data_IF_497266926592
#
_entry.id   IF_497266926592
#
_cell.length_a   1.000
_cell.length_b   1.000
_cell.length_c   1.000
_cell.angle_alpha   90.00
_cell.angle_beta   90.00
_cell.angle_gamma   90.00
#
_symmetry.space_group_name_H-M   'P 1'
#
loop_
_entity.id
_entity.type
_entity.pdbx_description
1 polymer ?
#
# COMPACT_ATOMS: atom_id res chain seq x y z
N UNK A 1 -0.43 48.26 -16.63
CA UNK A 1 -0.70 47.29 -15.68
C UNK A 1 -2.14 46.48 -15.99
N UNK A 2 -1.50 45.25 -16.19
CA UNK A 2 -2.63 44.20 -17.13
C UNK A 2 -3.03 43.16 -16.03
N UNK A 3 -4.61 42.90 -15.90
CA UNK A 3 -5.39 42.44 -14.72
C UNK A 3 -4.34 40.81 -15.11
N UNK A 4 -4.04 40.27 -13.82
CA UNK A 4 -3.11 38.96 -13.55
C UNK A 4 -4.56 37.28 -14.10
N UNK A 5 -4.03 37.27 -15.33
CA UNK A 5 -5.12 36.28 -15.65
C UNK A 5 -5.37 35.17 -14.94
N UNK A 6 -4.23 34.81 -14.06
CA UNK A 6 -4.59 33.97 -13.48
C UNK A 6 -5.54 33.48 -12.41
N UNK A 7 -5.52 34.91 -11.57
CA UNK A 7 -6.37 34.45 -10.58
C UNK A 7 -8.10 34.65 -10.76
N UNK A 8 -8.18 35.32 -12.14
CA UNK A 8 -9.70 35.41 -12.78
C UNK A 8 -10.28 34.01 -13.37
N UNK A 9 -9.00 32.91 -13.54
CA UNK A 9 -8.83 31.38 -14.26
C UNK A 9 -9.37 30.60 -13.03
N UNK A 10 -8.61 30.51 -12.09
CA UNK A 10 -9.05 29.96 -10.25
C UNK A 10 -10.16 30.48 -9.67
N UNK A 11 -10.50 31.65 -9.73
CA UNK A 11 -11.68 32.33 -9.14
C UNK A 11 -13.20 31.16 -9.74
N UNK A 12 -12.97 31.16 -11.48
CA UNK A 12 -13.98 30.66 -12.12
C UNK A 12 -13.97 29.19 -11.90
N UNK A 13 -12.75 28.79 -11.55
CA UNK A 13 -12.54 26.71 -11.96
C UNK A 13 -12.61 26.99 -10.31
N UNK A 14 -12.80 27.42 -9.32
CA UNK A 14 -13.71 27.26 -8.18
C UNK A 14 -14.83 27.48 -7.65
N UNK A 15 -15.77 28.28 -8.42
CA UNK A 15 -17.04 28.70 -8.73
C UNK A 15 -17.75 27.30 -9.54
N UNK A 16 -17.28 26.37 -10.39
CA UNK A 16 -17.57 25.56 -10.93
C UNK A 16 -17.65 24.07 -10.36
N UNK A 17 -16.34 23.82 -9.55
CA UNK A 17 -16.05 22.59 -8.84
C UNK A 17 -16.79 22.80 -7.13
N UNK A 18 -17.21 23.10 -6.65
CA UNK A 18 -18.05 23.53 -5.44
C UNK A 18 -16.99 23.72 -4.34
N UNK A 19 -15.76 24.44 -4.23
CA UNK A 19 -14.57 23.97 -3.96
C UNK A 19 -14.94 24.53 -2.51
N UNK A 20 -15.27 23.90 -0.96
CA UNK A 20 -15.65 24.50 -0.02
C UNK A 20 -14.57 25.45 0.48
N UNK A 21 -14.55 26.58 1.30
CA UNK A 21 -13.40 26.90 2.25
C UNK A 21 -13.97 26.70 4.05
N UNK A 22 -13.21 25.62 4.25
CA UNK A 22 -13.04 25.58 5.86
C UNK A 22 -12.41 26.45 6.67
N UNK A 23 -12.42 26.87 7.55
CA UNK A 23 -11.55 27.96 8.41
C UNK A 23 -11.70 27.76 9.70
N UNK A 24 -13.05 26.67 10.36
CA UNK A 24 -13.64 26.32 11.73
C UNK A 24 -12.75 24.68 11.62
N UNK A 25 -11.71 24.90 12.67
CA UNK A 25 -11.63 23.43 13.27
C UNK A 25 -12.90 22.49 14.05
N UNK A 26 -13.87 23.52 14.17
CA UNK A 26 -14.97 22.50 14.87
C UNK A 26 -16.06 22.08 13.41
N UNK A 27 -15.30 21.96 12.45
CA UNK A 27 -16.25 21.59 11.31
C UNK A 27 -16.09 20.13 11.43
N UNK A 28 -17.41 19.70 11.29
CA UNK A 28 -17.70 18.13 11.42
C UNK A 28 -16.42 17.10 10.74
N UNK A 29 -16.15 17.70 9.16
CA UNK A 29 -15.12 16.88 8.15
C UNK A 29 -13.89 16.62 9.21
N UNK A 30 -13.41 18.16 9.02
CA UNK A 30 -12.17 18.58 9.72
C UNK A 30 -11.57 17.18 11.07
N UNK A 31 -12.45 17.53 11.93
CA UNK A 31 -12.97 16.69 13.26
C UNK A 31 -12.80 15.29 13.19
N UNK A 32 -13.50 14.73 12.24
CA UNK A 32 -13.42 13.45 11.62
C UNK A 32 -12.23 13.06 11.09
N UNK A 33 -11.48 13.91 10.28
CA UNK A 33 -10.47 13.39 9.42
C UNK A 33 -8.90 13.68 10.68
N UNK A 34 -9.44 14.22 11.77
CA UNK A 34 -8.25 14.48 12.45
C UNK A 34 -8.46 13.27 13.42
N UNK A 35 -9.45 12.90 13.40
CA UNK A 35 -9.89 11.49 14.46
C UNK A 35 -9.34 9.82 13.04
N UNK A 36 -9.08 10.14 11.98
CA UNK A 36 -8.66 9.41 11.48
C UNK A 36 -7.30 9.11 10.98
N UNK A 37 -6.76 10.55 10.97
CA UNK A 37 -5.19 10.59 11.34
C UNK A 37 -4.57 10.04 12.75
N UNK A 38 -5.04 10.44 14.00
CA UNK A 38 -4.46 10.21 14.97
C UNK A 38 -5.05 8.83 15.98
N UNK A 39 -6.37 8.60 15.83
CA UNK A 39 -6.99 7.31 16.33
C UNK A 39 -7.05 6.13 15.37
N UNK A 40 -6.36 5.17 15.12
CA UNK A 40 -6.20 3.88 14.42
C UNK A 40 -7.66 3.53 14.59
N UNK A 41 -8.35 3.11 15.89
CA UNK A 41 -9.15 2.53 16.01
C UNK A 41 -10.59 3.65 15.39
N UNK A 42 -10.72 4.74 15.51
CA UNK A 42 -11.25 5.23 14.27
C UNK A 42 -11.44 5.44 13.30
N UNK A 43 -10.53 5.15 12.49
CA UNK A 43 -9.67 5.07 11.22
C UNK A 43 -10.57 3.47 10.91
N UNK A 44 -10.21 2.52 11.47
CA UNK A 44 -10.62 1.37 10.92
C UNK A 44 -12.45 1.43 11.24
N UNK A 45 -12.74 1.71 12.30
CA UNK A 45 -14.04 1.92 12.76
C UNK A 45 -14.68 2.63 11.18
N UNK A 46 -14.31 3.85 11.30
CA UNK A 46 -15.37 4.58 9.79
C UNK A 46 -14.85 3.90 8.95
N UNK A 47 -14.03 2.71 8.26
CA UNK A 47 -13.55 2.31 7.19
C UNK A 47 -12.62 3.61 6.30
N UNK A 48 -11.92 4.51 6.87
CA UNK A 48 -11.24 5.74 6.31
C UNK A 48 -9.67 5.69 6.68
N UNK A 49 -9.56 6.18 5.73
CA UNK A 49 -8.13 6.39 5.68
C UNK A 49 -7.12 7.84 5.24
N UNK A 50 -6.41 8.10 5.46
CA UNK A 50 -5.51 9.31 4.91
C UNK A 50 -4.23 9.10 3.92
N UNK A 51 -4.36 9.87 2.51
CA UNK A 51 -3.18 10.05 1.77
C UNK A 51 -2.71 11.15 1.49
N UNK A 52 -1.46 11.39 2.20
CA UNK A 52 -0.50 12.96 2.29
C UNK A 52 0.24 12.77 1.25
N UNK A 53 0.49 14.17 0.60
CA UNK A 53 1.84 14.19 -0.18
C UNK A 53 0.69 14.17 -1.89
N UNK A 54 1.34 15.11 -2.47
CA UNK A 54 1.38 15.84 -4.20
C UNK A 54 1.67 14.22 -4.96
N UNK A 55 1.94 13.63 -4.75
CA UNK A 55 2.60 12.52 -6.01
C UNK A 55 1.62 11.25 -4.93
N UNK A 56 1.48 11.13 -3.95
CA UNK A 56 0.49 9.96 -3.55
C UNK A 56 -0.82 10.34 -3.54
N UNK A 57 -1.32 11.60 -3.67
CA UNK A 57 -2.83 12.39 -3.94
C UNK A 57 -2.90 12.08 -5.79
N UNK A 58 -1.94 12.08 -6.00
CA UNK A 58 -2.15 11.57 -7.84
C UNK A 58 -2.47 10.74 -8.45
N UNK A 59 -1.87 9.59 -7.24
CA UNK A 59 -1.70 8.05 -7.75
C UNK A 59 -3.51 7.51 -7.34
N UNK A 60 -3.50 8.22 -6.20
CA UNK A 60 -4.89 8.10 -5.93
C UNK A 60 -6.21 8.28 -6.55
N UNK A 61 -5.53 9.61 -6.92
CA UNK A 61 -6.83 10.31 -7.86
C UNK A 61 -7.01 9.84 -9.21
N UNK A 62 -6.30 8.88 -9.53
CA UNK A 62 -6.31 8.22 -10.79
C UNK A 62 -7.09 6.75 -10.97
N UNK A 63 -6.89 5.93 -9.42
CA UNK A 63 -7.50 5.03 -8.77
C UNK A 63 -8.59 4.52 -9.09
N UNK A 64 -9.43 3.97 -9.07
CA UNK A 64 -11.04 3.58 -8.43
C UNK A 64 -11.33 3.70 -7.28
N UNK A 65 -10.17 4.19 -6.33
CA UNK A 65 -10.73 4.06 -4.80
C UNK A 65 -11.58 5.49 -4.42
N UNK A 66 -12.67 5.25 -4.04
CA UNK A 66 -13.28 6.36 -3.44
C UNK A 66 -12.49 7.27 -2.39
N UNK A 67 -12.67 8.69 -3.12
CA UNK A 67 -12.36 9.79 -2.16
C UNK A 67 -13.32 10.62 -1.67
N UNK A 68 -13.39 10.50 -0.19
CA UNK A 68 -14.67 11.35 0.52
C UNK A 68 -14.30 12.95 0.36
N UNK A 69 -13.06 13.28 0.40
CA UNK A 69 -13.02 14.84 0.57
C UNK A 69 -11.66 14.59 0.49
N UNK A 70 -10.41 15.44 -0.66
CA UNK A 70 -9.28 16.64 -1.07
C UNK A 70 -9.47 18.06 0.04
N UNK A 71 -8.14 17.78 0.94
CA UNK A 71 -8.00 19.22 1.91
C UNK A 71 -6.64 19.33 0.90
N UNK A 72 -7.10 20.92 0.83
CA UNK A 72 -5.77 21.41 0.29
C UNK A 72 -5.27 23.19 0.83
N UNK A 73 -4.29 23.16 1.05
CA UNK A 73 -3.39 24.53 1.49
C UNK A 73 -3.86 25.69 -0.15
N UNK A 74 -4.06 27.23 0.13
CA UNK A 74 -3.55 27.86 -0.48
C UNK A 74 -2.42 28.10 -1.22
N UNK A 75 -1.19 27.86 -0.54
CA UNK A 75 -0.49 28.25 -1.45
C UNK A 75 0.36 26.25 -1.71
N UNK A 76 -0.25 25.41 -1.45
CA UNK A 76 -0.55 24.15 -2.27
C UNK A 76 -1.12 24.53 -3.32
N UNK A 77 -2.01 25.03 -3.88
CA UNK A 77 -2.86 24.84 -5.02
C UNK A 77 -1.94 25.87 -6.13
N UNK A 78 -1.28 26.87 -5.26
CA UNK A 78 -0.24 27.23 -6.98
C UNK A 78 0.40 26.96 -7.54
N UNK A 79 0.62 25.54 -7.27
CA UNK A 79 1.51 24.58 -8.35
C UNK A 79 1.02 23.95 -9.19
N UNK A 80 1.45 23.98 -10.67
CA UNK A 80 0.83 23.27 -11.90
C UNK A 80 0.27 22.05 -11.68
N UNK A 81 1.36 21.46 -11.33
CA UNK A 81 0.78 19.65 -10.30
C UNK A 81 -0.24 19.45 -9.55
N UNK A 82 -0.61 20.64 -8.64
CA UNK A 82 -1.87 20.01 -7.77
C UNK A 82 -2.65 20.98 -8.21
N UNK A 83 -3.10 22.04 -9.29
CA UNK A 83 -3.74 22.11 -10.55
C UNK A 83 -4.59 21.30 -11.08
N UNK A 84 -3.32 20.32 -12.01
CA UNK A 84 -3.56 19.02 -12.80
C UNK A 84 -4.81 17.81 -11.79
N UNK A 85 -3.81 17.57 -10.24
CA UNK A 85 -4.72 17.26 -9.44
C UNK A 85 -6.06 17.50 -9.66
N UNK A 86 -6.07 18.43 -9.24
CA UNK A 86 -7.49 19.60 -8.77
C UNK A 86 -8.64 18.98 -10.41
N UNK A 87 -7.98 19.23 -11.60
CA UNK A 87 -9.29 18.71 -12.48
C UNK A 87 -9.00 17.36 -12.39
N UNK A 88 -8.72 16.55 -12.02
CA UNK A 88 -8.69 14.72 -11.90
C UNK A 88 -9.29 14.94 -10.79
N UNK A 89 -10.16 15.58 -9.57
CA UNK A 89 -10.42 15.48 -8.76
C UNK A 89 -12.03 16.37 -9.27
N UNK A 90 -12.28 16.96 -10.06
CA UNK A 90 -13.29 17.77 -10.31
C UNK A 90 -13.94 16.58 -11.50
N UNK A 91 -13.36 15.65 -12.16
CA UNK A 91 -13.44 15.37 -12.91
C UNK A 91 -14.51 13.84 -12.48
N UNK A 92 -13.99 13.70 -11.52
CA UNK A 92 -13.91 12.34 -10.48
C UNK A 92 -15.62 13.12 -9.39
N UNK A 93 -15.90 14.02 -9.57
CA UNK A 93 -16.81 14.71 -8.75
C UNK A 93 -16.41 14.25 -7.10
N UNK A 94 -15.18 14.73 -7.03
CA UNK A 94 -14.82 14.24 -5.64
C UNK A 94 -14.86 15.69 -4.41
N UNK A 95 -15.22 15.99 -3.78
CA UNK A 95 -15.73 16.88 -2.61
C UNK A 95 -14.22 17.46 -2.36
N UNK A 96 -13.65 18.86 -2.67
CA UNK A 96 -12.42 19.84 -2.41
C UNK A 96 -13.29 20.68 -0.92
N UNK A 97 -11.75 20.73 -0.30
CA UNK A 97 -12.48 21.70 0.55
C UNK A 97 -10.60 22.47 0.64
N UNK A 98 -10.62 23.69 1.19
CA UNK A 98 -9.45 24.72 1.45
C UNK A 98 -9.35 24.77 2.62
N UNK A 99 -8.52 25.12 2.89
CA UNK A 99 -7.68 24.96 4.73
C UNK A 99 -6.54 25.85 4.75
N UNK A 100 -7.07 26.56 6.11
CA UNK A 100 -5.25 27.26 6.35
C UNK A 100 -4.23 26.33 6.89
N UNK A 101 -3.01 27.03 6.51
CA UNK A 101 -1.97 25.79 6.68
C UNK A 101 -2.12 25.79 8.36
N UNK A 102 -2.12 26.10 9.42
CA UNK A 102 -2.22 25.76 10.41
C UNK A 102 -3.62 25.03 11.12
N UNK A 103 -4.34 24.82 10.34
CA UNK A 103 -5.16 23.46 10.07
C UNK A 103 -4.54 22.25 9.38
N UNK A 104 -4.07 22.54 8.62
CA UNK A 104 -3.63 21.47 7.60
C UNK A 104 -2.36 20.79 8.63
N UNK A 105 -1.49 22.03 9.14
CA UNK A 105 -0.63 21.55 10.06
C UNK A 105 -1.07 20.26 11.36
N UNK A 106 -2.73 20.35 11.71
CA UNK A 106 -2.87 19.66 12.66
C UNK A 106 -3.74 18.03 12.40
N UNK A 107 -3.97 18.29 10.81
CA UNK A 107 -4.18 17.14 10.39
C UNK A 107 -3.05 16.10 9.44
N UNK A 108 -1.60 16.68 9.52
CA UNK A 108 -0.58 16.55 8.92
C UNK A 108 0.11 15.73 10.15
N UNK A 109 0.36 14.20 9.94
CA UNK A 109 1.52 13.62 10.44
C UNK A 109 3.46 13.74 9.74
N UNK A 110 3.37 14.35 9.27
CA UNK A 110 4.55 14.94 8.30
C UNK A 110 5.31 16.14 9.03
N UNK A 111 6.61 15.92 8.78
CA UNK A 111 7.25 17.47 9.49
C UNK A 111 7.44 17.68 7.88
N UNK A 112 7.50 17.56 6.66
CA UNK A 112 7.70 18.06 5.43
C UNK A 112 6.43 18.72 5.06
N UNK A 113 5.53 19.30 5.28
CA UNK A 113 4.24 19.36 4.67
C UNK A 113 3.66 19.87 3.60
N UNK A 114 2.99 18.93 2.57
CA UNK A 114 3.05 19.61 1.13
C UNK A 114 1.75 20.52 0.85
N UNK A 115 1.24 20.56 2.28
CA UNK A 115 -0.82 21.04 2.32
C UNK A 115 -1.25 20.31 1.18
N UNK A 116 -1.76 19.07 1.32
CA UNK A 116 -2.15 18.05 0.03
C UNK A 116 -2.53 16.81 0.89
N UNK A 117 -3.87 16.84 1.52
CA UNK A 117 -4.17 15.10 1.90
C UNK A 117 -5.49 15.03 1.49
N UNK A 118 -5.66 13.91 1.41
CA UNK A 118 -6.90 13.28 0.67
C UNK A 118 -7.38 11.96 2.27
N UNK A 119 -8.56 12.17 2.02
CA UNK A 119 -9.47 11.45 3.83
C UNK A 119 -10.30 10.33 2.28
N UNK A 120 -9.99 9.35 2.08
CA UNK A 120 -10.57 8.05 1.59
C UNK A 120 -11.00 7.16 2.11
N UNK A 121 -11.91 6.23 1.57
CA UNK A 121 -12.58 5.62 2.19
C UNK A 121 -11.63 4.04 1.63
N UNK A 122 -11.70 3.21 2.70
CA UNK A 122 -10.78 1.67 2.62
C UNK A 122 -11.27 1.37 1.75
N UNK A 123 -10.42 0.36 1.13
CA UNK A 123 -10.66 -0.55 -0.24
C UNK A 123 -11.44 -1.48 0.53
N UNK A 124 -12.64 -2.09 -0.06
CA UNK A 124 -13.42 -3.18 0.49
C UNK A 124 -12.40 -4.73 0.67
N UNK A 125 -12.05 -4.99 2.25
CA UNK A 125 -11.20 -6.03 1.74
C UNK A 125 -11.28 -7.55 1.39
N UNK A 126 -10.51 -7.80 0.91
CA UNK A 126 -11.09 -9.23 -0.02
C UNK A 126 -10.22 -10.19 0.59
N UNK A 127 -11.48 -11.32 0.62
CA UNK A 127 -11.06 -12.32 0.55
C UNK A 127 -10.37 -13.59 0.24
N UNK A 128 -9.35 -14.51 0.17
CA UNK A 128 -8.56 -15.13 -1.10
C UNK A 128 -9.27 -15.49 -2.30
N UNK A 129 -10.04 -15.81 -2.52
CA UNK A 129 -11.07 -16.14 -3.56
C UNK A 129 -11.09 -15.08 -4.15
N UNK A 130 -11.88 -13.52 -3.86
CA UNK A 130 -11.66 -12.76 -4.80
C UNK A 130 -10.34 -11.88 -5.18
N UNK A 131 -8.94 -12.21 -4.44
CA UNK A 131 -7.75 -12.04 -4.33
C UNK A 131 -6.94 -12.95 -5.63
N UNK A 132 -7.61 -14.31 -5.92
CA UNK A 132 -6.95 -15.01 -7.27
C UNK A 132 -8.42 -14.17 -8.67
N UNK A 133 -9.30 -13.99 -8.11
CA UNK A 133 -10.01 -13.39 -9.40
C UNK A 133 -9.60 -11.92 -10.02
N UNK A 134 -8.60 -11.38 -9.04
CA UNK A 134 -8.40 -9.75 -9.35
C UNK A 134 -6.93 -10.22 -10.14
N UNK A 135 -6.30 -11.20 -10.05
CA UNK A 135 -4.51 -11.66 -10.49
C UNK A 135 -4.48 -10.80 -12.02
N UNK A 136 -3.76 -10.11 -11.98
CA UNK A 136 -3.17 -9.76 -13.18
C UNK A 136 -2.78 -11.22 -14.13
N UNK A 137 -2.83 -11.18 -15.60
CA UNK A 137 -3.15 -12.12 -16.16
C UNK A 137 -1.66 -12.99 -15.85
N UNK A 138 -0.74 -12.79 -14.85
CA UNK A 138 0.60 -13.59 -14.67
C UNK A 138 0.49 -14.65 -14.38
N UNK A 139 0.48 -15.69 -15.38
CA UNK A 139 0.38 -17.42 -14.84
C UNK A 139 2.14 -17.97 -14.92
N UNK A 140 2.35 -18.50 -14.05
CA UNK A 140 1.79 -19.00 -13.10
C UNK A 140 1.47 -17.89 -11.78
N UNK A 141 0.62 -17.86 -10.91
CA UNK A 141 0.75 -16.92 -9.97
C UNK A 141 1.69 -16.99 -8.77
N UNK A 142 1.75 -16.05 -8.07
CA UNK A 142 3.06 -15.16 -7.32
C UNK A 142 2.61 -14.67 -6.23
N UNK A 143 2.27 -15.40 -4.80
CA UNK A 143 1.46 -14.69 -3.65
C UNK A 143 2.61 -14.53 -3.05
N UNK A 144 2.46 -13.06 -2.18
CA UNK A 144 3.63 -13.17 -0.98
C UNK A 144 2.73 -12.98 0.36
N UNK A 145 3.37 -13.69 1.46
CA UNK A 145 2.16 -13.43 2.72
C UNK A 145 3.24 -13.35 3.75
N UNK A 146 2.37 -11.96 4.57
CA UNK A 146 3.45 -11.68 5.44
C UNK A 146 3.07 -11.92 7.03
N UNK A 147 3.75 -12.81 7.27
CA UNK A 147 3.15 -13.71 8.73
C UNK A 147 4.13 -12.54 9.80
N UNK A 148 3.01 -12.02 10.07
CA UNK A 148 3.09 -10.59 11.91
C UNK A 148 4.18 -9.97 11.77
N UNK A 149 4.36 -9.52 10.12
CA UNK A 149 5.29 -8.08 9.82
C UNK A 149 4.66 -7.21 10.28
N UNK A 150 5.48 -6.55 11.57
CA UNK A 150 4.78 -5.45 12.49
C UNK A 150 5.02 -3.82 12.36
N UNK A 151 6.48 -3.75 11.64
CA UNK A 151 6.93 -2.83 11.09
C UNK A 151 6.30 -1.69 9.79
N UNK A 152 5.50 -1.09 9.82
CA UNK A 152 4.72 -0.08 8.82
C UNK A 152 5.86 -0.10 7.20
N UNK A 153 6.98 0.72 7.88
CA UNK A 153 7.90 1.08 6.74
C UNK A 153 8.13 -0.70 5.92
N UNK A 154 8.78 -2.25 6.65
CA UNK A 154 8.33 -3.29 5.81
C UNK A 154 7.28 -3.30 5.19
N UNK A 155 6.62 -3.24 5.50
CA UNK A 155 5.01 -3.74 5.00
C UNK A 155 4.62 -2.63 3.48
N UNK A 156 5.03 -1.39 3.70
CA UNK A 156 4.67 -0.69 2.71
C UNK A 156 5.63 -0.77 1.36
N UNK A 157 7.47 -0.75 2.13
CA UNK A 157 8.18 -1.25 1.14
C UNK A 157 8.10 -2.85 0.66
N UNK A 158 7.42 -3.76 0.91
CA UNK A 158 6.96 -4.75 0.65
C UNK A 158 5.73 -4.68 -0.42
N UNK A 159 4.60 -4.02 -0.22
CA UNK A 159 4.09 -4.01 -0.85
C UNK A 159 4.33 -3.22 -2.57
N UNK A 160 5.11 -2.43 -2.38
CA UNK A 160 5.72 -1.69 -3.33
C UNK A 160 6.61 -2.63 -4.45
N UNK A 161 7.61 -3.40 -3.85
CA UNK A 161 8.27 -4.23 -4.30
C UNK A 161 7.51 -5.46 -4.92
N UNK A 162 6.50 -5.84 -4.48
CA UNK A 162 5.44 -6.67 -4.90
C UNK A 162 4.72 -6.46 -6.06
N UNK A 163 4.23 -5.31 -6.10
CA UNK A 163 4.13 -4.33 -7.61
C UNK A 163 5.25 -3.74 -8.64
N UNK A 164 5.86 -3.89 -8.30
CA UNK A 164 7.34 -3.76 -9.08
C UNK A 164 7.91 -5.30 -9.45
N UNK A 165 7.41 -6.20 -9.09
CA UNK A 165 7.56 -6.87 -9.11
C UNK A 165 6.77 -8.33 -9.97
N UNK A 166 5.32 -7.55 -10.33
CA UNK A 166 4.11 -8.46 -10.81
C UNK A 166 3.49 -9.52 -9.71
N UNK A 167 3.81 -9.17 -8.60
CA UNK A 167 3.09 -10.21 -7.86
C UNK A 167 1.61 -10.12 -8.00
N UNK A 168 1.13 -11.14 -7.78
CA UNK A 168 -0.17 -11.84 -8.06
C UNK A 168 -1.19 -10.93 -6.76
N UNK A 169 -0.07 -10.92 -6.16
CA UNK A 169 -0.77 -10.13 -4.09
C UNK A 169 -0.18 -10.93 -3.72
N UNK A 170 -0.54 -9.89 -2.55
CA UNK A 170 0.05 -9.51 -0.94
C UNK A 170 -0.96 -10.35 -0.02
N UNK A 171 -0.28 -11.24 0.86
CA UNK A 171 -1.43 -11.59 1.54
C UNK A 171 -0.77 -11.06 3.23
N UNK A 172 -2.02 -10.50 4.07
CA UNK A 172 -1.25 -10.27 5.46
C UNK A 172 -2.00 -10.93 6.24
N UNK A 173 -1.40 -11.76 6.84
CA UNK A 173 -1.85 -12.69 8.37
C UNK A 173 -2.04 -11.49 9.61
N UNK A 174 -3.25 -12.24 10.43
CA UNK A 174 -3.29 -11.33 11.43
C UNK A 174 -2.33 -10.81 12.65
N UNK A 175 -2.19 -9.68 12.65
CA UNK A 175 -0.59 -9.03 13.54
C UNK A 175 0.10 -8.28 12.77
N UNK A 176 -0.12 -8.52 11.63
CA UNK A 176 1.05 -7.49 10.41
C UNK A 176 0.32 -5.77 10.58
N UNK A 177 1.10 -4.97 10.33
CA UNK A 177 0.84 -3.82 10.66
C UNK A 177 -0.39 -2.98 9.66
N UNK A 178 -1.21 -2.83 9.55
CA UNK A 178 -2.13 -2.19 9.00
C UNK A 178 -1.66 -1.66 7.79
N UNK A 179 -2.59 -2.11 6.91
CA UNK A 179 -2.42 -1.77 5.61
C UNK A 179 -2.36 -0.18 5.23
N UNK A 180 -3.36 0.63 5.92
CA UNK A 180 -3.84 1.86 5.42
C UNK A 180 -3.53 2.77 6.86
N UNK A 181 -2.86 2.56 7.50
CA UNK A 181 -1.54 3.23 7.90
C UNK A 181 -0.58 4.17 7.76
N UNK A 182 -1.05 5.52 8.07
CA UNK A 182 -0.18 6.78 7.08
C UNK A 182 1.23 6.22 6.84
N UNK A 183 2.12 5.68 8.10
CA UNK A 183 3.38 5.43 8.05
C UNK A 183 3.34 4.25 6.42
N UNK A 184 2.53 3.23 6.88
CA UNK A 184 2.42 2.21 5.76
C UNK A 184 2.22 2.76 4.04
N UNK A 185 0.92 3.57 4.07
CA UNK A 185 0.74 4.59 3.06
C UNK A 185 1.92 5.02 2.20
N UNK A 186 2.21 5.49 3.05
CA UNK A 186 3.39 6.57 2.65
C UNK A 186 4.71 6.19 1.71
N UNK A 187 4.78 4.31 2.51
CA UNK A 187 6.36 3.74 2.05
C UNK A 187 5.79 3.01 0.83
N UNK A 188 4.51 2.49 0.21
CA UNK A 188 4.07 2.56 -0.94
C UNK A 188 4.62 3.16 -1.69
N UNK A 189 4.51 4.26 -1.97
CA UNK A 189 4.47 4.87 -3.28
C UNK A 189 3.39 5.05 -3.99
N UNK A 190 2.14 4.64 -3.30
CA UNK A 190 1.34 4.48 -4.62
C UNK A 190 1.23 2.86 -4.96
N UNK A 191 1.70 2.01 -4.52
CA UNK A 191 1.37 0.56 -5.20
C UNK A 191 -0.10 0.33 -4.60
N UNK A 192 -0.10 0.54 -3.42
CA UNK A 192 -1.39 0.49 -2.66
C UNK A 192 -2.58 0.09 -3.74
N UNK A 193 -2.40 1.63 -4.44
CA UNK A 193 -3.99 1.67 -5.44
C UNK A 193 -3.63 0.64 -6.09
N UNK A 194 -2.29 -0.26 -6.86
CA UNK A 194 -2.48 -1.06 -8.05
C UNK A 194 -1.93 -2.99 -7.31
N UNK A 195 -1.07 -3.05 -6.67
CA UNK A 195 -0.60 -4.44 -6.15
C UNK A 195 -2.33 -5.15 -4.83
N UNK A 196 -3.13 -6.11 -5.74
CA UNK A 196 -4.24 -6.83 -4.93
C UNK A 196 -3.63 -7.23 -3.34
N UNK A 197 -4.33 -6.97 -2.49
CA UNK A 197 -4.06 -7.39 -1.16
C UNK A 197 -5.06 -7.83 -0.44
N UNK A 198 -4.97 -8.74 0.66
CA UNK A 198 -5.82 -9.03 1.52
C UNK A 198 -5.32 -9.31 3.21
N UNK A 199 -6.10 -8.36 3.70
CA UNK A 199 -5.46 -8.43 5.55
C UNK A 199 -6.45 -8.66 6.30
N UNK A 200 -5.37 -9.41 7.43
CA UNK A 200 -6.50 -9.80 8.44
C UNK A 200 -6.71 -11.98 8.19
N UNK A 201 -5.60 -11.80 7.76
CA UNK A 201 -6.44 -13.27 6.83
C UNK A 201 -5.63 -14.40 8.18
N UNK A 202 -6.58 -15.53 8.65
CA UNK A 202 -5.67 -16.15 9.55
C UNK A 202 -5.23 -17.53 8.86
N UNK A 203 -4.50 -17.90 9.46
CA UNK A 203 -3.49 -18.88 8.98
C UNK A 203 -4.03 -20.09 8.76
N UNK A 204 -5.20 -20.61 9.07
CA UNK A 204 -6.26 -21.90 8.76
C UNK A 204 -6.81 -21.50 7.12
N UNK A 205 -7.02 -19.65 7.51
CA UNK A 205 -7.92 -19.68 6.10
C UNK A 205 -6.37 -19.39 4.96
N UNK A 206 -5.76 -19.45 5.10
CA UNK A 206 -4.30 -19.38 4.36
C UNK A 206 -4.07 -20.52 3.87
N UNK A 207 -4.04 -21.72 4.83
CA UNK A 207 -3.86 -23.04 4.24
C UNK A 207 -4.88 -23.65 3.76
N UNK A 208 -6.15 -23.28 4.29
CA UNK A 208 -7.25 -24.20 3.16
C UNK A 208 -7.13 -23.42 1.54
N UNK A 209 -7.23 -21.95 1.57
CA UNK A 209 -6.73 -21.35 0.51
C UNK A 209 -5.43 -22.21 -0.50
N UNK A 210 -4.13 -22.29 0.13
CA UNK A 210 -3.54 -22.93 -0.82
C UNK A 210 -3.67 -24.81 -0.96
N UNK A 211 -4.49 -25.66 -0.26
CA UNK A 211 -4.99 -26.41 -0.79
C UNK A 211 -5.92 -26.55 -1.78
N UNK A 212 -6.24 -25.92 -1.65
CA UNK A 212 -7.76 -25.77 -2.68
C UNK A 212 -7.58 -25.35 -4.19
N UNK A 213 -6.56 -24.54 -4.25
CA UNK A 213 -5.85 -23.78 -5.43
C UNK A 213 -4.59 -24.41 -5.90
N UNK A 214 -4.31 -25.64 -5.03
CA UNK A 214 -3.05 -26.67 -5.27
C UNK A 214 -1.85 -25.59 -5.59
N UNK A 215 -1.87 -24.48 -4.81
CA UNK A 215 -0.55 -23.64 -4.80
C UNK A 215 0.26 -24.00 -4.13
N UNK A 216 1.73 -24.23 -4.15
CA UNK A 216 2.96 -24.77 -3.64
C UNK A 216 3.10 -23.43 -2.66
N UNK A 217 3.30 -24.28 -1.01
CA UNK A 217 3.71 -23.34 -0.28
C UNK A 217 4.90 -23.60 0.21
N UNK A 218 6.03 -22.10 0.21
CA UNK A 218 7.31 -22.15 0.59
C UNK A 218 7.05 -21.23 1.20
N UNK A 219 8.21 -21.27 2.77
CA UNK A 219 8.58 -20.31 3.63
C UNK A 219 9.98 -19.77 3.43
N UNK A 220 9.83 -18.84 3.95
CA UNK A 220 11.64 -17.91 3.66
C UNK A 220 12.17 -18.16 5.34
N UNK A 221 13.01 -19.57 5.42
CA UNK A 221 13.34 -19.47 6.59
C UNK A 221 15.11 -20.73 6.54
N UNK A 222 15.54 -20.45 7.00
CA UNK A 222 17.11 -21.02 6.84
C UNK A 222 17.21 -22.38 8.10
N UNK A 223 17.10 -23.50 7.51
CA UNK A 223 17.34 -24.62 8.54
C UNK A 223 17.72 -25.17 7.69
N UNK A 224 18.00 -26.84 8.27
CA UNK A 224 18.32 -28.33 8.04
C UNK A 224 17.88 -28.86 7.11
N UNK A 225 16.93 -28.44 6.28
CA UNK A 225 16.34 -28.67 4.76
C UNK A 225 16.26 -27.69 4.02
N UNK A 226 16.54 -26.35 4.43
CA UNK A 226 16.24 -25.30 3.25
C UNK A 226 16.96 -25.12 2.19
N UNK A 227 16.31 -25.24 1.11
CA UNK A 227 16.88 -25.09 -0.27
C UNK A 227 17.41 -23.75 -0.67
N UNK A 228 18.72 -23.31 -1.21
CA UNK A 228 18.83 -21.86 -1.42
C UNK A 228 18.10 -21.35 -2.78
N UNK A 229 17.42 -20.09 -2.00
CA UNK A 229 16.29 -19.46 -2.86
C UNK A 229 16.31 -18.95 -4.61
N UNK A 230 17.73 -19.50 -5.06
CA UNK A 230 18.10 -19.26 -6.60
C UNK A 230 18.23 -21.03 -6.81
N UNK A 231 18.03 -21.56 -6.25
CA UNK A 231 18.24 -22.90 -6.76
C UNK A 231 17.06 -23.94 -6.41
N UNK A 232 15.41 -23.45 -5.80
CA UNK A 232 14.70 -22.91 -5.33
C UNK A 232 13.69 -23.28 -6.93
N UNK A 233 12.67 -24.29 -7.44
CA UNK A 233 11.90 -23.91 -8.65
C UNK A 233 10.59 -23.06 -8.37
N UNK A 234 10.99 -21.46 -8.37
CA UNK A 234 10.04 -20.77 -8.48
C UNK A 234 9.14 -20.05 -9.91
N UNK A 235 9.27 -21.24 -10.19
CA UNK A 235 8.44 -20.60 -11.78
C UNK A 235 6.65 -21.47 -11.41
N UNK A 236 6.81 -22.56 -10.76
CA UNK A 236 5.31 -22.72 -10.41
C UNK A 236 4.22 -22.21 -9.51
N UNK A 237 3.00 -22.13 -9.73
CA UNK A 237 2.26 -21.73 -8.52
C UNK A 237 2.69 -21.59 -6.92
N UNK A 238 2.90 -20.37 -6.84
CA UNK A 238 3.84 -20.31 -5.12
C UNK A 238 3.25 -19.45 -4.75
N UNK A 239 2.86 -19.76 -3.38
CA UNK A 239 2.84 -18.56 -2.24
C UNK A 239 4.41 -18.38 -1.38
N UNK A 240 4.90 -17.66 -0.91
CA UNK A 240 5.88 -17.36 -0.32
C UNK A 240 5.85 -16.69 1.23
N UNK A 241 6.02 -17.15 2.46
CA UNK A 241 6.00 -16.64 3.45
C UNK A 241 6.97 -16.24 3.65
N UNK A 242 6.70 -14.64 4.67
CA UNK A 242 7.62 -14.12 5.43
C UNK A 242 7.17 -13.92 6.51
N UNK A 243 7.93 -14.07 7.10
CA UNK A 243 7.74 -14.16 8.85
C UNK A 243 8.26 -12.68 9.79
N UNK A 244 7.88 -12.35 10.65
CA UNK A 244 8.28 -11.71 11.80
C UNK A 244 9.73 -11.82 11.98
N UNK A 245 9.87 -9.97 11.66
CA UNK A 245 11.34 -9.76 12.14
C UNK A 245 12.05 -10.38 13.46
N UNK A 246 11.66 -10.30 14.43
CA UNK A 246 11.94 -11.19 15.80
C UNK A 246 12.08 -12.66 15.89
N UNK A 247 10.67 -13.09 15.19
CA UNK A 247 9.95 -14.47 15.55
C UNK A 247 10.26 -15.18 14.12
N UNK A 248 10.57 -14.74 12.99
CA UNK A 248 10.55 -15.73 11.90
C UNK A 248 9.39 -15.89 11.67
N UNK A 249 8.78 -17.24 10.78
CA UNK A 249 7.79 -17.50 10.48
C UNK A 249 7.28 -18.50 11.50
N UNK A 250 5.32 -18.51 11.62
CA UNK A 250 5.17 -19.32 12.61
C UNK A 250 5.23 -20.89 11.95
N UNK A 251 4.98 -21.47 13.62
CA UNK A 251 5.35 -23.05 12.99
C UNK A 251 4.33 -23.91 12.82
N UNK A 252 3.18 -23.46 12.52
CA UNK A 252 2.55 -24.37 11.65
C UNK A 252 2.45 -24.34 10.25
N UNK A 253 2.82 -22.66 10.08
CA UNK A 253 3.24 -22.58 8.01
C UNK A 253 4.64 -23.11 7.75
N UNK A 254 5.60 -23.75 8.98
CA UNK A 254 7.17 -24.19 8.72
C UNK A 254 6.68 -25.33 8.77
N UNK A 255 5.54 -26.13 9.41
CA UNK A 255 5.52 -27.57 9.23
C UNK A 255 5.28 -28.17 8.32
N UNK A 256 4.38 -26.91 6.93
CA UNK A 256 3.45 -27.14 6.18
C UNK A 256 4.21 -26.51 4.81
N UNK A 257 5.40 -26.55 4.58
CA UNK A 257 5.94 -25.35 4.13
C UNK A 257 7.33 -26.48 2.95
N UNK A 258 7.81 -25.64 2.23
CA UNK A 258 9.02 -25.89 1.75
C UNK A 258 9.57 -25.02 2.27
N UNK A 259 10.94 -24.96 2.62
CA UNK A 259 11.88 -23.76 2.77
C UNK A 259 13.04 -23.97 2.24
N UNK A 260 13.14 -22.24 1.98
CA UNK A 260 13.99 -22.02 0.70
C UNK A 260 14.67 -20.27 2.15
N UNK A 261 15.93 -20.63 1.42
CA UNK A 261 16.67 -19.64 2.40
C UNK A 261 17.58 -18.43 1.56
N UNK A 262 18.12 -17.43 1.96
CA UNK A 262 19.17 -16.49 0.96
C UNK A 262 20.50 -16.36 1.67
N UNK A 263 21.59 -16.70 1.12
CA UNK A 263 22.79 -17.45 1.81
C UNK A 263 23.73 -16.22 2.20
N UNK A 264 23.88 -16.13 3.93
CA UNK A 264 24.47 -14.88 4.05
C UNK A 264 25.99 -15.47 4.18
N UNK A 265 26.88 -14.80 3.53
CA UNK A 265 28.46 -14.58 2.78
C UNK A 265 29.39 -13.61 4.53
N UNK A 266 28.29 -12.76 4.77
CA UNK A 266 28.96 -11.94 5.81
C UNK A 266 28.78 -12.48 7.62
N UNK A 267 28.94 -11.56 8.68
CA UNK A 267 28.39 -11.72 9.87
C UNK A 267 27.45 -11.48 10.20
N UNK A 268 26.37 -10.87 9.49
CA UNK A 268 24.56 -10.67 9.39
C UNK A 268 24.15 -11.97 9.26
N UNK A 269 23.38 -11.92 10.72
CA UNK A 269 22.13 -13.23 10.90
C UNK A 269 21.46 -13.51 10.06
N UNK A 270 20.72 -12.44 9.14
CA UNK A 270 19.55 -12.07 8.80
C UNK A 270 19.73 -10.92 7.73
N UNK A 271 18.68 -10.98 6.80
CA UNK A 271 18.56 -9.61 6.07
C UNK A 271 17.14 -9.03 6.93
N UNK A 272 17.24 -7.79 6.63
CA UNK A 272 15.75 -7.14 6.80
C UNK A 272 14.88 -7.83 5.58
N UNK A 273 13.60 -8.44 6.15
CA UNK A 273 12.29 -8.75 5.64
C UNK A 273 12.28 -7.93 3.87
N UNK A 274 12.26 -6.70 3.96
CA UNK A 274 12.02 -5.96 2.89
C UNK A 274 12.87 -6.10 1.76
N UNK A 275 14.14 -6.81 2.55
CA UNK A 275 14.91 -6.61 1.48
C UNK A 275 14.94 -8.30 0.80
N UNK A 276 14.63 -9.38 2.22
CA UNK A 276 14.95 -10.43 1.67
C UNK A 276 13.66 -11.02 0.67
N UNK A 277 12.21 -10.39 0.78
CA UNK A 277 11.20 -10.29 0.03
C UNK A 277 11.82 -10.00 -1.20
N UNK A 278 12.63 -8.75 -1.89
CA UNK A 278 13.22 -8.35 -3.06
C UNK A 278 13.97 -9.74 -3.51
N UNK A 279 15.01 -9.88 -2.59
CA UNK A 279 15.35 -10.63 -3.31
C UNK A 279 14.99 -11.81 -3.81
N UNK A 280 13.87 -12.70 -3.43
CA UNK A 280 13.29 -13.45 -3.76
C UNK A 280 11.86 -13.55 -5.03
N UNK A 281 11.88 -12.20 -4.79
CA UNK A 281 10.80 -11.88 -5.84
C UNK A 281 11.51 -11.69 -7.52
N UNK A 282 12.78 -11.11 -7.42
CA UNK A 282 13.55 -10.73 -8.13
C UNK A 282 14.37 -11.89 -8.92
N UNK A 283 14.54 -13.20 -7.86
CA UNK A 283 14.81 -14.12 -8.47
C UNK A 283 13.37 -15.08 -9.27
N UNK A 284 12.48 -14.74 -8.56
CA UNK A 284 11.29 -15.46 -9.28
C UNK A 284 10.71 -15.08 -10.52
N UNK A 285 10.84 -13.68 -10.75
CA UNK A 285 10.56 -13.18 -11.85
C UNK A 285 11.81 -13.34 -12.81
N UNK A 286 13.22 -13.33 -12.41
CA UNK A 286 14.43 -13.82 -13.36
C UNK A 286 14.04 -14.96 -14.19
N UNK A 287 13.85 -15.86 -13.55
CA UNK A 287 13.35 -17.44 -13.51
C UNK A 287 12.19 -17.91 -14.54
N UNK A 288 11.15 -16.53 -14.40
CA UNK A 288 9.68 -16.76 -15.27
C UNK A 288 9.83 -15.94 -16.35
N UNK A 289 10.68 -14.59 -16.10
CA UNK A 289 10.69 -13.91 -17.41
C UNK A 289 11.77 -14.28 -18.17
N UNK A 290 13.17 -14.53 -17.59
CA UNK A 290 14.18 -14.51 -18.42
C UNK A 290 15.45 -15.16 -18.44
N UNK A 291 14.19 -17.02 -18.53
CA UNK A 291 14.77 -18.18 -18.60
C UNK A 291 15.19 -18.58 -20.24
N UNK A 292 15.28 -18.23 -21.02
CA UNK A 292 15.26 -18.03 -22.64
C UNK A 292 16.19 -16.74 -23.08
N UNK A 293 18.21 -17.44 -23.15
CA UNK A 293 18.87 -17.15 -23.59
C UNK A 293 20.13 -16.25 -22.89
N UNK A 294 20.54 -17.17 -21.56
CA UNK A 294 21.87 -17.11 -21.24
C UNK A 294 22.68 -18.20 -21.91
#
# INVERSE_FOLDING_TARGET
>A
MEPNESQDSLGSFFAMNQIQRITSASNPLIRLTSAVVHIHRRAAKEGLFTVEGLRLAEMAAVSDWKIRCAFLTENAVAGERAQALLRILAARRAPVALIPETMFSNLSETESQQGILLLMERGKNMSLRELVRQRNDVDPPLYIVLDRVQDPGNVGTILRTADAAGASGVILLRGSADVYSGKVVRATMGALFHVPFAEGIAVMELMDFVRSERITLCAAACDDGACMHYAADLRQPLVIVFGNEANGVSVELLSASEHIYIPMCGSAESLNVSAAVAAVLYEAMRQRFYTEGV
#
